data_IF_160240866152
#
_entry.id   IF_160240866152
#
_cell.length_a   1.000
_cell.length_b   1.000
_cell.length_c   1.000
_cell.angle_alpha   90.00
_cell.angle_beta   90.00
_cell.angle_gamma   90.00
#
_symmetry.space_group_name_H-M   'P 1'
#
loop_
_entity.id
_entity.type
_entity.pdbx_description
1 polymer ?
#
# COMPACT_ATOMS: atom_id res chain seq x y z
N UNK A 1 5.14 -4.11 2.62
CA UNK A 1 4.69 -3.81 4.03
C UNK A 1 3.31 -3.29 3.90
N UNK A 2 3.26 -1.95 3.74
CA UNK A 2 2.09 -0.92 3.43
C UNK A 2 1.11 -0.98 2.28
N UNK A 3 1.36 -1.57 1.58
CA UNK A 3 0.57 -1.76 -0.03
C UNK A 3 -0.78 -3.13 0.08
N UNK A 4 0.69 -4.50 1.43
CA UNK A 4 -0.59 -5.17 1.69
C UNK A 4 -1.29 -5.22 2.94
N UNK A 5 -1.14 -3.92 3.72
CA UNK A 5 -1.81 -3.65 4.92
C UNK A 5 -3.22 -2.51 3.89
N UNK A 6 -2.78 -2.02 2.92
CA UNK A 6 -3.93 -1.40 2.55
C UNK A 6 -5.40 -2.35 2.20
N UNK A 7 -4.38 -3.27 1.29
CA UNK A 7 -5.55 -4.46 1.43
C UNK A 7 -6.00 -5.12 2.25
N UNK A 8 -5.43 -5.31 3.44
CA UNK A 8 -5.81 -5.85 4.31
C UNK A 8 -7.11 -5.47 5.02
N UNK A 9 -6.64 -3.76 5.28
CA UNK A 9 -7.51 -2.76 5.72
C UNK A 9 -8.56 -2.99 5.17
N UNK A 10 -8.80 -2.41 3.73
CA UNK A 10 -9.49 -2.84 2.71
C UNK A 10 -10.49 -4.08 2.61
N UNK A 11 -10.29 -5.16 2.91
CA UNK A 11 -11.08 -6.29 3.33
C UNK A 11 -11.46 -6.46 4.44
N UNK A 12 -11.31 -6.25 5.73
CA UNK A 12 -11.40 -6.12 6.98
C UNK A 12 -13.13 -5.39 7.22
N UNK A 13 -13.35 -4.65 6.25
CA UNK A 13 -14.72 -4.09 6.17
C UNK A 13 -15.39 -4.73 5.50
N UNK A 14 -15.06 -5.68 4.89
CA UNK A 14 -16.50 -5.98 4.38
C UNK A 14 -16.68 -7.22 5.36
N UNK A 15 -18.51 -7.20 5.24
CA UNK A 15 -18.63 -7.28 6.49
C UNK A 15 -19.31 -8.53 6.91
N UNK A 16 -18.24 -9.39 7.10
CA UNK A 16 -18.34 -11.15 7.70
C UNK A 16 -18.56 -10.87 8.55
N UNK A 17 -19.70 -11.57 9.81
CA UNK A 17 -20.09 -11.76 11.06
C UNK A 17 -19.74 -13.12 11.44
N UNK A 18 -19.32 -13.49 12.51
CA UNK A 18 -18.81 -14.35 13.20
C UNK A 18 -17.82 -15.59 12.55
N UNK A 19 -16.38 -15.20 12.91
CA UNK A 19 -15.11 -15.71 12.78
C UNK A 19 -13.82 -14.97 13.65
N UNK A 20 -13.42 -16.16 14.12
CA UNK A 20 -12.47 -16.10 15.20
C UNK A 20 -11.26 -15.03 14.32
N UNK A 21 -10.62 -14.18 15.77
CA UNK A 21 -9.76 -13.54 15.11
C UNK A 21 -8.77 -13.51 14.50
N UNK A 22 -8.43 -14.54 14.56
CA UNK A 22 -7.16 -15.16 13.92
C UNK A 22 -7.42 -16.13 12.86
N UNK A 23 -8.24 -16.52 12.51
CA UNK A 23 -8.90 -17.02 11.07
C UNK A 23 -9.44 -16.15 10.43
N UNK A 24 -9.43 -15.12 11.00
CA UNK A 24 -10.36 -13.90 10.10
C UNK A 24 -9.07 -12.62 9.42
N UNK A 25 -8.12 -12.85 10.17
CA UNK A 25 -6.92 -12.23 9.86
C UNK A 25 -6.54 -12.75 8.79
N UNK A 26 -6.09 -14.41 9.32
CA UNK A 26 -5.40 -15.34 8.08
C UNK A 26 -6.40 -15.04 6.45
N UNK A 27 -7.82 -15.12 6.85
CA UNK A 27 -8.58 -14.95 5.29
C UNK A 27 -8.42 -13.47 5.01
N UNK A 28 -7.97 -12.63 5.46
CA UNK A 28 -8.21 -11.47 4.68
C UNK A 28 -6.66 -11.53 4.29
N UNK A 29 -5.29 -11.95 5.18
CA UNK A 29 -4.21 -11.64 4.22
C UNK A 29 -3.92 -12.12 3.06
N UNK A 30 -4.34 -14.21 3.40
CA UNK A 30 -4.68 -14.40 2.30
C UNK A 30 -5.79 -14.14 0.98
N UNK A 31 -6.57 -13.24 1.08
CA UNK A 31 -7.26 -12.58 0.27
C UNK A 31 -6.46 -10.91 -0.56
N UNK A 32 -5.81 -10.86 0.28
CA UNK A 32 -5.12 -9.63 -0.39
C UNK A 32 -3.86 -10.05 -0.67
N UNK A 33 -3.27 -10.95 -0.51
CA UNK A 33 -1.73 -11.70 -1.23
C UNK A 33 -2.60 -11.76 -2.86
N UNK A 34 -3.80 -12.65 -2.54
CA UNK A 34 -4.42 -13.12 -3.86
C UNK A 34 -4.66 -11.88 -4.69
N UNK A 35 -5.19 -11.04 -4.34
CA UNK A 35 -5.60 -9.33 -5.25
C UNK A 35 -4.17 -9.09 -5.29
N UNK A 36 -3.45 -8.54 -4.96
CA UNK A 36 -2.23 -8.07 -5.51
C UNK A 36 -1.61 -9.26 -6.88
N UNK A 37 -1.71 -10.68 -6.66
CA UNK A 37 -0.84 -11.54 -7.70
C UNK A 37 -1.92 -11.33 -8.77
N UNK A 38 -3.13 -11.42 -8.58
CA UNK A 38 -4.05 -10.96 -9.72
C UNK A 38 -4.08 -9.96 -10.59
N UNK A 39 -3.85 -8.75 -9.67
CA UNK A 39 -3.16 -7.50 -10.06
C UNK A 39 -2.45 -7.69 -11.12
N UNK A 40 -0.98 -8.41 -10.61
CA UNK A 40 0.01 -8.12 -10.86
C UNK A 40 -0.07 -9.25 -12.64
N UNK A 41 -0.72 -10.30 -12.46
CA UNK A 41 -0.73 -11.38 -13.46
C UNK A 41 -2.29 -12.05 -13.23
N UNK A 42 -3.16 -11.38 -14.14
CA UNK A 42 -4.71 -11.69 -14.43
C UNK A 42 -4.55 -13.53 -14.60
N UNK A 43 -3.46 -14.09 -15.47
CA UNK A 43 -3.84 -15.46 -16.36
C UNK A 43 -2.92 -16.24 -15.56
N UNK A 44 -3.99 -17.15 -14.75
CA UNK A 44 -3.35 -18.19 -13.71
C UNK A 44 -1.95 -19.37 -14.44
N UNK A 45 -2.54 -19.88 -15.28
CA UNK A 45 -0.84 -20.52 -15.32
C UNK A 45 0.53 -19.59 -15.83
N UNK A 46 0.07 -18.18 -15.80
CA UNK A 46 1.40 -17.16 -15.93
C UNK A 46 1.67 -16.96 -14.29
N UNK A 47 1.44 -17.28 -13.25
CA UNK A 47 1.15 -17.05 -12.19
C UNK A 47 2.57 -17.79 -11.32
N UNK A 48 3.24 -17.14 -10.68
CA UNK A 48 4.95 -17.97 -10.15
C UNK A 48 4.36 -17.54 -8.64
N UNK A 49 4.39 -18.84 -7.55
CA UNK A 49 4.45 -18.79 -6.38
C UNK A 49 5.83 -19.41 -6.11
N UNK A 50 6.72 -18.48 -5.02
CA UNK A 50 8.19 -18.72 -4.89
C UNK A 50 8.02 -19.19 -3.15
N UNK A 51 9.00 -20.13 -2.71
CA UNK A 51 9.17 -20.32 -1.25
C UNK A 51 10.94 -20.70 -1.34
N UNK A 52 11.20 -20.26 -0.03
CA UNK A 52 12.65 -20.43 0.43
C UNK A 52 13.50 -19.87 1.57
N UNK A 53 14.23 -20.52 2.52
CA UNK A 53 14.54 -19.55 3.40
C UNK A 53 15.54 -18.22 3.09
N UNK A 54 15.50 -17.24 3.36
CA UNK A 54 16.85 -16.49 3.18
C UNK A 54 17.91 -16.01 4.33
N UNK A 55 18.72 -17.05 3.94
CA UNK A 55 20.27 -17.40 5.41
C UNK A 55 19.89 -15.91 5.97
N UNK A 56 20.12 -15.84 7.04
CA UNK A 56 20.85 -14.88 8.26
C UNK A 56 22.01 -14.76 7.58
N UNK A 57 22.43 -13.67 6.76
CA UNK A 57 23.75 -13.11 6.58
C UNK A 57 23.99 -12.11 7.38
N UNK A 58 25.03 -12.74 8.22
CA UNK A 58 25.80 -11.98 8.92
C UNK A 58 26.89 -10.90 7.90
N UNK A 59 26.51 -9.83 8.47
CA UNK A 59 27.46 -8.75 8.41
C UNK A 59 27.37 -8.63 6.51
N UNK A 60 26.86 -7.76 5.58
CA UNK A 60 26.80 -6.92 4.57
C UNK A 60 28.70 -6.99 4.75
N UNK A 61 29.79 -7.01 4.98
CA UNK A 61 31.30 -7.19 4.36
C UNK A 61 31.70 -8.84 3.43
N UNK A 62 31.07 -9.48 3.48
CA UNK A 62 31.44 -10.88 3.00
C UNK A 62 30.61 -11.19 1.62
N UNK A 63 30.79 -9.58 0.65
CA UNK A 63 30.13 -10.54 -0.84
C UNK A 63 31.40 -11.19 -1.39
N UNK A 64 30.79 -11.98 -2.68
CA UNK A 64 31.15 -12.85 -3.26
C UNK A 64 32.37 -14.57 -2.78
N UNK A 65 32.61 -14.61 -1.84
CA UNK A 65 33.26 -16.63 -1.59
C UNK A 65 32.29 -17.26 -0.75
N UNK A 66 31.38 -17.56 -0.92
CA UNK A 66 30.84 -19.10 -0.37
C UNK A 66 30.03 -18.69 -0.78
N UNK A 67 29.86 -19.30 -2.67
CA UNK A 67 28.86 -19.92 -3.32
C UNK A 67 29.39 -21.52 -3.18
N UNK A 68 28.57 -22.61 -2.75
CA UNK A 68 28.80 -24.13 -2.46
C UNK A 68 28.64 -24.19 -0.75
N UNK A 69 27.85 -24.30 -0.07
CA UNK A 69 27.91 -25.47 0.76
C UNK A 69 26.89 -24.86 2.05
N UNK A 70 25.39 -24.50 1.81
CA UNK A 70 24.10 -24.83 2.59
C UNK A 70 23.12 -24.69 1.78
N UNK A 71 22.12 -25.24 1.58
CA UNK A 71 20.95 -25.98 1.07
C UNK A 71 19.96 -25.08 1.11
N UNK A 72 19.97 -23.65 0.46
CA UNK A 72 18.63 -22.75 0.87
C UNK A 72 17.79 -23.52 -0.35
N UNK A 73 16.89 -24.02 -0.41
CA UNK A 73 15.93 -24.89 -1.03
C UNK A 73 15.06 -23.69 -1.49
N UNK A 74 15.34 -23.03 -2.42
CA UNK A 74 13.98 -22.22 -3.21
C UNK A 74 12.87 -23.03 -4.15
N UNK A 75 11.81 -23.00 -3.29
CA UNK A 75 10.65 -23.91 -4.15
C UNK A 75 9.91 -23.35 -5.17
N UNK A 76 9.55 -23.25 -6.02
CA UNK A 76 8.86 -22.44 -7.62
C UNK A 76 7.51 -23.68 -7.77
N UNK A 77 6.81 -22.51 -8.30
CA UNK A 77 5.24 -23.42 -8.46
C UNK A 77 4.92 -22.75 -9.40
N UNK A 78 3.92 -23.24 -10.69
CA UNK A 78 3.92 -22.35 -11.73
C UNK A 78 2.64 -23.49 -12.45
N UNK A 79 2.32 -22.89 -13.61
CA UNK A 79 1.60 -23.86 -14.55
C UNK A 79 -0.02 -24.16 -13.54
N UNK A 80 -0.42 -23.29 -13.05
CA UNK A 80 -1.76 -23.36 -12.45
C UNK A 80 -2.72 -23.06 -13.34
N UNK A 81 -4.10 -24.48 -13.80
CA UNK A 81 -4.96 -24.57 -14.11
C UNK A 81 -6.00 -23.64 -13.68
N UNK A 82 -6.26 -23.34 -12.50
CA UNK A 82 -7.35 -22.42 -12.10
C UNK A 82 -6.73 -21.67 -11.19
N UNK A 83 -7.90 -21.01 -10.69
CA UNK A 83 -7.36 -19.70 -9.49
C UNK A 83 -7.54 -20.68 -7.97
N UNK A 84 -8.51 -21.91 -7.81
CA UNK A 84 -8.46 -22.40 -6.71
C UNK A 84 -7.32 -23.66 -6.81
N UNK A 85 -6.76 -23.71 -7.78
CA UNK A 85 -4.87 -24.29 -7.55
C UNK A 85 -4.16 -23.21 -6.91
N UNK A 86 -4.43 -22.26 -7.44
CA UNK A 86 -3.26 -21.07 -6.92
C UNK A 86 -3.72 -21.05 -5.32
N UNK A 87 -4.87 -21.01 -4.55
CA UNK A 87 -5.68 -20.39 -3.46
C UNK A 87 -4.71 -21.39 -2.33
N UNK A 88 -4.95 -23.10 -3.33
CA UNK A 88 -4.78 -24.10 -2.49
C UNK A 88 -3.09 -24.09 -2.17
N UNK A 89 -2.37 -23.80 -3.21
CA UNK A 89 -0.83 -23.40 -3.04
C UNK A 89 -0.62 -22.23 -1.72
N UNK A 90 -1.34 -21.31 -2.12
CA UNK A 90 -1.07 -19.87 -0.77
C UNK A 90 -1.47 -20.29 0.38
N UNK A 91 -2.55 -21.44 0.29
CA UNK A 91 -2.66 -21.52 1.92
C UNK A 91 -1.43 -22.57 2.39
N UNK A 92 -1.19 -23.65 1.46
CA UNK A 92 0.13 -24.27 1.99
C UNK A 92 1.11 -23.40 2.54
N UNK A 93 1.41 -22.73 1.61
CA UNK A 93 2.50 -21.64 1.83
C UNK A 93 2.34 -20.71 3.04
N UNK A 94 1.39 -20.42 3.77
CA UNK A 94 1.16 -19.46 4.31
C UNK A 94 1.57 -20.42 6.30
N UNK A 95 1.36 -21.96 5.44
CA UNK A 95 0.86 -23.20 6.52
C UNK A 95 2.14 -23.67 7.21
N UNK A 96 3.37 -23.50 5.58
CA UNK A 96 4.32 -24.50 5.87
C UNK A 96 5.33 -23.63 7.62
N UNK A 97 6.37 -25.04 7.59
CA UNK A 97 7.37 -24.29 8.50
C UNK A 97 8.43 -24.08 7.75
N UNK A 98 8.94 -22.61 8.14
CA UNK A 98 9.34 -21.76 7.93
C UNK A 98 8.58 -20.66 6.56
N UNK A 99 7.15 -20.91 6.73
CA UNK A 99 6.35 -20.44 5.81
C UNK A 99 6.07 -19.11 5.87
N UNK A 100 5.23 -18.49 5.12
CA UNK A 100 4.85 -17.09 4.78
C UNK A 100 4.90 -16.21 6.49
N UNK A 101 3.88 -16.98 7.03
CA UNK A 101 3.49 -16.00 8.41
C UNK A 101 4.29 -16.46 9.21
N UNK A 102 5.62 -17.38 9.37
CA UNK A 102 6.35 -17.30 10.40
C UNK A 102 6.68 -15.91 10.95
N UNK A 103 7.11 -16.03 12.08
CA UNK A 103 8.07 -14.54 12.64
C UNK A 103 9.39 -14.80 12.02
N UNK A 104 9.95 -13.48 11.27
CA UNK A 104 11.47 -13.37 11.29
C UNK A 104 11.64 -14.67 10.61
N UNK A 105 10.60 -14.74 9.51
CA UNK A 105 10.67 -15.85 8.01
C UNK A 105 11.00 -14.94 6.66
N UNK A 106 10.62 -15.66 5.97
CA UNK A 106 10.72 -15.24 4.75
C UNK A 106 9.63 -14.55 3.48
N UNK A 107 8.74 -14.88 4.52
CA UNK A 107 7.44 -15.09 3.84
C UNK A 107 6.82 -13.70 2.79
N UNK A 108 7.25 -12.53 3.01
CA UNK A 108 7.73 -11.37 2.76
C UNK A 108 8.33 -10.93 1.39
N UNK A 109 9.59 -11.66 1.62
CA UNK A 109 10.38 -11.29 0.53
C UNK A 109 9.92 -12.13 -0.64
N UNK A 110 9.95 -13.69 -0.14
CA UNK A 110 9.20 -15.23 -1.11
C UNK A 110 7.55 -14.14 -1.77
N UNK A 111 6.95 -13.75 -0.96
CA UNK A 111 5.99 -13.12 -1.94
C UNK A 111 6.52 -11.83 -3.01
N UNK A 112 7.04 -10.81 -2.44
CA UNK A 112 7.45 -9.86 -3.44
C UNK A 112 8.57 -10.66 -4.79
N UNK A 113 8.77 -11.47 -4.35
CA UNK A 113 9.42 -12.01 -5.33
C UNK A 113 8.38 -12.62 -6.67
N UNK A 114 7.36 -13.34 -5.57
CA UNK A 114 6.32 -14.05 -6.83
C UNK A 114 5.49 -13.10 -7.67
N UNK A 115 5.04 -11.72 -7.40
CA UNK A 115 4.73 -10.84 -7.91
C UNK A 115 5.34 -10.37 -8.49
N UNK A 116 6.53 -10.21 -8.94
CA UNK A 116 7.53 -9.74 -9.42
C UNK A 116 7.98 -10.62 -10.80
N UNK A 117 8.29 -11.94 -10.55
CA UNK A 117 7.64 -12.84 -11.52
C UNK A 117 6.97 -13.28 -12.15
N UNK A 118 5.68 -13.61 -11.55
CA UNK A 118 4.11 -13.59 -11.78
C UNK A 118 4.31 -12.22 -12.78
N UNK A 119 4.29 -10.83 -12.87
CA UNK A 119 4.27 -9.70 -13.96
C UNK A 119 5.76 -10.20 -14.71
N UNK A 120 6.34 -10.98 -14.60
CA UNK A 120 7.63 -10.85 -15.41
C UNK A 120 8.65 -9.83 -15.81
N UNK A 121 9.53 -10.00 -15.19
CA UNK A 121 11.21 -9.08 -15.17
C UNK A 121 11.08 -7.94 -16.02
N UNK A 122 10.90 -8.26 -17.31
CA UNK A 122 11.00 -7.41 -18.83
C UNK A 122 9.77 -6.60 -18.80
N UNK A 123 8.68 -7.18 -18.43
CA UNK A 123 7.07 -6.20 -18.10
C UNK A 123 7.47 -5.29 -17.09
N UNK A 124 8.06 -5.63 -15.88
CA UNK A 124 8.25 -5.16 -14.89
C UNK A 124 9.25 -3.83 -15.21
N UNK A 125 10.36 -3.90 -15.60
CA UNK A 125 11.39 -2.92 -16.01
C UNK A 125 10.94 -2.09 -17.79
N UNK A 126 9.93 -3.00 -18.32
CA UNK A 126 8.88 -2.27 -19.35
C UNK A 126 8.10 -0.60 -18.61
N UNK A 127 7.40 -1.42 -17.50
CA UNK A 127 6.76 -0.19 -16.77
C UNK A 127 7.60 0.58 -15.83
N UNK A 128 8.74 0.42 -15.68
CA UNK A 128 9.53 1.87 -14.90
C UNK A 128 9.89 2.23 -15.76
N UNK A 129 9.74 3.94 -15.82
CA UNK A 129 10.20 4.59 -16.47
C UNK A 129 10.72 5.92 -16.30
N UNK A 130 11.68 5.71 -14.80
CA UNK A 130 12.94 6.15 -14.45
C UNK A 130 13.93 4.96 -14.91
N UNK A 131 14.84 5.33 -15.72
CA UNK A 131 15.69 4.34 -15.75
C UNK A 131 17.21 4.28 -14.33
N UNK A 132 17.54 5.30 -13.82
CA UNK A 132 17.40 4.82 -12.76
C UNK A 132 17.09 4.37 -11.32
N UNK A 133 15.53 4.39 -11.37
CA UNK A 133 14.91 3.65 -10.38
C UNK A 133 15.11 2.05 -10.08
N UNK A 134 15.35 1.42 -8.82
CA UNK A 134 15.33 0.33 -8.63
C UNK A 134 14.49 0.15 -7.83
N UNK A 135 13.45 -1.24 -7.81
CA UNK A 135 12.24 -1.80 -7.07
C UNK A 135 12.16 -1.71 -5.21
N UNK A 136 13.60 -2.06 -5.55
CA UNK A 136 14.18 -2.09 -3.80
C UNK A 136 15.63 -0.93 -4.26
N UNK A 137 15.83 -0.19 -2.94
CA UNK A 137 17.32 0.93 -3.02
C UNK A 137 18.28 0.32 -1.96
N UNK A 138 19.45 0.60 -2.61
CA UNK A 138 20.47 0.16 -1.67
C UNK A 138 20.38 0.03 0.14
N UNK A 139 19.85 1.02 0.32
CA UNK A 139 19.60 1.09 1.62
C UNK A 139 18.58 -0.10 2.42
N UNK A 140 17.64 -0.86 1.09
CA UNK A 140 16.64 -2.04 1.27
C UNK A 140 15.22 -1.28 1.38
N UNK A 141 15.35 0.35 1.42
CA UNK A 141 13.55 0.95 1.20
C UNK A 141 13.30 0.29 -0.05
N UNK A 142 12.24 -0.20 -0.34
CA UNK A 142 11.34 -0.11 -0.87
C UNK A 142 10.88 1.49 -1.96
N UNK A 143 10.79 1.05 -3.37
CA UNK A 143 10.48 1.67 -4.55
C UNK A 143 8.97 1.87 -4.10
N UNK A 144 9.02 3.49 -5.31
CA UNK A 144 7.09 3.76 -5.23
C UNK A 144 6.84 2.82 -6.69
N UNK A 145 7.87 2.15 -7.26
CA UNK A 145 7.70 1.78 -8.42
C UNK A 145 7.31 -0.20 -7.88
N UNK A 146 7.81 -0.15 -6.47
CA UNK A 146 7.38 -1.54 -6.19
C UNK A 146 5.88 -1.57 -5.27
N UNK A 147 5.51 -0.03 -4.98
CA UNK A 147 4.56 -0.08 -4.21
C UNK A 147 3.47 0.18 -5.06
N UNK A 148 3.71 0.75 -6.61
CA UNK A 148 2.70 0.67 -7.29
C UNK A 148 2.01 -0.67 -7.96
N UNK A 149 3.00 -1.30 -8.35
CA UNK A 149 3.54 -3.04 -8.42
C UNK A 149 2.50 -3.71 -7.87
N UNK A 150 2.71 -3.64 -6.72
CA UNK A 150 1.43 -4.30 -5.30
C UNK A 150 0.08 -3.52 -5.25
N UNK A 151 0.23 -2.41 -5.57
CA UNK A 151 -1.71 -1.74 -5.66
C UNK A 151 -1.95 -1.70 -6.90
N UNK A 152 -1.37 -2.25 -7.97
CA UNK A 152 -1.94 -1.51 -9.29
C UNK A 152 -1.43 -2.77 -10.57
N UNK A 153 -0.53 -3.80 -9.81
CA UNK A 153 -0.13 -5.17 -10.65
C UNK A 153 0.85 -3.89 -11.91
N UNK A 154 1.22 -2.93 -11.86
CA UNK A 154 1.98 -2.38 -12.79
C UNK A 154 3.31 -1.60 -11.74
N UNK A 155 4.40 -1.37 -12.13
CA UNK A 155 5.60 -0.70 -11.62
C UNK A 155 5.56 0.59 -11.90
N UNK A 156 4.93 1.31 -11.64
CA UNK A 156 4.92 2.71 -12.74
C UNK A 156 5.94 3.65 -11.76
N UNK A 157 6.23 4.60 -12.43
CA UNK A 157 6.45 5.78 -11.65
C UNK A 157 6.07 6.75 -10.86
N UNK A 158 5.22 6.68 -10.97
CA UNK A 158 4.12 8.12 -11.06
C UNK A 158 2.82 7.90 -10.39
N UNK A 159 2.00 8.79 -9.77
CA UNK A 159 0.65 8.42 -9.33
C UNK A 159 -0.01 9.34 -10.09
N UNK A 160 -0.06 9.90 -11.29
CA UNK A 160 -1.01 10.92 -12.11
C UNK A 160 -1.96 9.67 -12.83
N UNK A 161 -3.17 10.13 -13.35
CA UNK A 161 -3.84 9.94 -14.28
C UNK A 161 -2.96 9.23 -15.95
N UNK A 162 -3.57 8.59 -16.26
CA UNK A 162 -3.00 8.15 -17.64
C UNK A 162 -1.87 7.99 -18.24
N UNK A 163 -1.20 7.97 -19.30
CA UNK A 163 0.77 7.94 -19.65
C UNK A 163 0.24 10.02 -20.27
N UNK A 164 1.01 10.45 -19.98
CA UNK A 164 1.34 11.86 -20.01
C UNK A 164 2.23 12.15 -21.85
N UNK A 165 2.08 12.89 -22.10
CA UNK A 165 2.83 13.41 -23.54
C UNK A 165 4.77 12.84 -23.67
N UNK A 166 5.03 13.21 -22.32
CA UNK A 166 6.79 12.78 -22.11
C UNK A 166 7.01 11.51 -21.73
N UNK A 167 5.83 10.69 -22.27
CA UNK A 167 6.18 8.94 -22.34
C UNK A 167 6.19 8.66 -20.69
N UNK A 168 5.69 9.20 -19.71
CA UNK A 168 5.56 9.06 -18.75
C UNK A 168 4.20 8.20 -18.28
N UNK A 169 3.83 7.12 -17.70
CA UNK A 169 3.28 6.12 -17.25
C UNK A 169 2.00 6.63 -15.77
N UNK A 170 1.28 6.69 -16.11
CA UNK A 170 0.08 6.72 -15.11
C UNK A 170 -0.72 6.06 -14.73
N UNK A 171 -1.97 5.61 -13.73
CA UNK A 171 -2.69 5.03 -13.23
C UNK A 171 -3.73 4.72 -14.76
N UNK A 172 -4.52 3.70 -14.98
CA UNK A 172 -4.92 3.43 -15.87
C UNK A 172 -6.73 3.11 -15.67
N UNK A 173 -7.05 3.20 -14.66
CA UNK A 173 -7.97 2.80 -13.87
C UNK A 173 -8.37 3.02 -12.38
N UNK A 174 -9.25 3.15 -11.71
CA UNK A 174 -9.51 3.37 -10.50
C UNK A 174 -8.57 2.24 -9.66
N UNK A 175 -8.33 2.47 -8.36
CA UNK A 175 -7.54 1.61 -8.19
C UNK A 175 -8.18 1.07 -6.90
N UNK A 176 -8.28 -0.50 -6.78
CA UNK A 176 -8.85 -1.04 -5.24
C UNK A 176 -9.31 -0.17 -3.83
N UNK A 177 -7.12 -0.17 -3.67
CA UNK A 177 -6.52 0.72 -2.18
C UNK A 177 -5.83 2.25 -2.88
N UNK A 178 -6.25 3.07 -2.66
CA UNK A 178 -5.43 4.12 -2.65
C UNK A 178 -3.69 4.44 -2.45
N UNK A 179 -3.15 5.59 -3.06
CA UNK A 179 -2.18 6.06 -2.31
C UNK A 179 -2.15 7.58 -2.12
N UNK A 180 -1.32 8.22 -1.64
CA UNK A 180 -1.25 9.74 -1.05
C UNK A 180 0.00 10.18 -0.90
N UNK A 181 0.43 11.05 -1.61
CA UNK A 181 1.71 11.84 -1.23
C UNK A 181 1.44 12.42 -0.18
N UNK A 182 2.32 12.54 0.87
CA UNK A 182 2.57 12.98 2.09
C UNK A 182 3.14 14.40 2.09
N UNK A 183 3.68 15.09 0.55
CA UNK A 183 4.58 16.05 0.55
C UNK A 183 3.70 16.57 -0.65
N UNK A 184 2.97 17.84 -0.65
CA UNK A 184 3.08 18.68 -1.43
C UNK A 184 3.95 19.60 -2.28
N UNK A 185 3.82 19.34 -3.22
CA UNK A 185 5.27 20.83 -3.88
C UNK A 185 4.51 21.74 -3.64
N UNK A 186 5.19 22.99 -3.30
CA UNK A 186 4.89 24.21 -2.79
C UNK A 186 4.99 24.90 -3.82
N UNK A 187 5.35 24.49 -5.57
CA UNK A 187 5.82 24.74 -6.85
C UNK A 187 4.44 24.30 -7.55
N UNK A 188 3.65 23.42 -7.29
CA UNK A 188 2.31 22.84 -7.80
C UNK A 188 1.09 23.39 -7.32
N UNK A 189 1.49 25.05 -7.25
CA UNK A 189 0.17 25.79 -7.32
C UNK A 189 -0.68 25.68 -7.96
N UNK A 190 -1.79 24.91 -7.77
CA UNK A 190 -2.78 24.77 -8.79
C UNK A 190 -3.95 23.54 -9.01
N UNK A 191 -3.26 22.72 -8.64
CA UNK A 191 -4.22 21.43 -9.30
C UNK A 191 -4.42 20.12 -7.81
N UNK A 192 -4.57 19.98 -7.31
CA UNK A 192 -5.53 19.02 -6.27
C UNK A 192 -6.90 18.30 -7.38
N UNK A 193 -5.95 17.52 -8.37
CA UNK A 193 -6.10 16.61 -9.69
C UNK A 193 -6.76 15.46 -8.70
N UNK A 194 -7.86 15.11 -8.47
CA UNK A 194 -8.27 13.94 -8.50
C UNK A 194 -7.90 12.81 -9.17
N UNK A 195 -6.72 11.93 -8.16
CA UNK A 195 -6.34 10.64 -8.92
C UNK A 195 -7.40 9.38 -8.94
N UNK A 196 -6.88 8.72 -9.87
CA UNK A 196 -7.65 7.24 -9.75
C UNK A 196 -7.02 6.38 -8.14
N UNK A 197 -5.86 6.87 -7.51
CA UNK A 197 -5.61 6.19 -6.61
C UNK A 197 -5.94 7.62 -5.04
N UNK A 198 -6.62 8.80 -5.77
CA UNK A 198 -6.82 9.59 -4.63
C UNK A 198 -8.25 9.20 -3.89
N UNK A 199 -9.07 8.57 -5.03
CA UNK A 199 -10.76 8.06 -4.74
C UNK A 199 -10.93 6.56 -4.75
N UNK A 200 -10.01 5.86 -4.04
CA UNK A 200 -9.96 4.12 -4.34
C UNK A 200 -10.92 3.10 -3.91
N UNK A 201 -11.25 2.56 -4.64
CA UNK A 201 -12.60 1.34 -4.09
C UNK A 201 -12.96 1.67 -2.70
N UNK A 202 -11.89 0.84 -1.97
CA UNK A 202 -12.12 0.81 -0.39
C UNK A 202 -11.36 1.96 0.34
N UNK A 203 -11.77 2.64 1.35
CA UNK A 203 -11.39 3.60 2.03
C UNK A 203 -10.42 3.24 2.35
N UNK A 204 -9.05 3.12 2.16
CA UNK A 204 -8.46 2.79 2.62
C UNK A 204 -6.73 2.74 1.45
N UNK A 205 -5.36 3.84 2.16
CA UNK A 205 -4.45 4.39 1.13
C UNK A 205 -3.36 3.90 2.19
N UNK A 206 -2.36 3.89 0.87
CA UNK A 206 -1.12 3.82 1.32
C UNK A 206 -0.59 5.60 0.96
N UNK A 207 0.37 5.98 2.55
CA UNK A 207 0.82 7.21 2.19
C UNK A 207 2.61 7.16 2.07
N UNK A 208 2.86 7.84 1.40
CA UNK A 208 4.17 7.92 0.43
C UNK A 208 4.42 9.09 1.25
N UNK A 209 5.70 9.24 1.94
CA UNK A 209 6.85 10.46 2.16
C UNK A 209 7.84 9.90 1.35
N UNK A 210 8.08 10.63 0.38
CA UNK A 210 9.13 10.54 -0.84
C UNK A 210 10.37 11.24 -0.32
N UNK A 211 10.58 12.10 0.57
CA UNK A 211 11.85 12.51 1.01
C UNK A 211 12.17 11.82 2.37
N UNK A 212 11.40 10.83 2.83
CA UNK A 212 12.12 10.22 4.03
C UNK A 212 11.63 8.43 3.62
N UNK A 213 11.18 8.17 2.09
CA UNK A 213 11.27 7.18 1.31
C UNK A 213 10.60 5.95 2.27
N UNK A 214 9.66 6.30 3.00
CA UNK A 214 8.88 5.28 3.95
C UNK A 214 7.46 5.32 3.25
N UNK A 215 6.47 4.26 3.74
CA UNK A 215 5.58 4.15 3.65
C UNK A 215 4.71 3.71 4.35
N UNK A 216 3.61 5.03 4.88
CA UNK A 216 2.67 4.11 5.97
C UNK A 216 1.22 4.05 5.79
N UNK A 217 0.38 3.71 6.64
CA UNK A 217 -1.33 3.22 5.68
C UNK A 217 -2.00 4.08 6.59
N UNK A 218 -3.37 4.70 5.80
CA UNK A 218 -4.09 4.92 6.36
C UNK A 218 -5.78 4.60 5.88
N UNK A 219 -6.64 4.71 6.54
CA UNK A 219 -7.64 3.80 6.14
C UNK A 219 -9.06 4.37 7.45
N UNK A 220 -9.90 4.01 6.84
CA UNK A 220 -11.29 4.34 7.71
C UNK A 220 -12.21 3.39 8.14
N UNK A 221 -12.30 3.47 9.79
CA UNK A 221 -13.18 2.18 10.11
C UNK A 221 -14.58 1.99 9.32
N UNK A 222 -15.16 2.70 8.94
CA UNK A 222 -16.19 2.99 7.99
C UNK A 222 -16.34 3.71 7.26
N UNK A 223 -16.70 3.56 5.68
CA UNK A 223 -16.82 4.00 4.73
C UNK A 223 -17.86 5.09 4.88
N UNK A 224 -17.11 6.67 5.03
CA UNK A 224 -18.27 7.63 5.39
C UNK A 224 -18.08 8.79 3.96
N UNK A 225 -17.30 7.89 2.78
CA UNK A 225 -17.48 9.56 2.09
C UNK A 225 -18.65 9.33 1.37
N UNK A 226 -19.57 8.43 0.75
CA UNK A 226 -20.97 8.87 0.42
C UNK A 226 -21.87 9.77 1.11
N UNK A 227 -21.78 9.67 2.78
CA UNK A 227 -22.60 10.48 3.55
C UNK A 227 -22.08 11.27 3.85
N UNK A 228 -20.48 12.00 3.88
CA UNK A 228 -19.88 13.09 3.73
C UNK A 228 -19.98 13.79 2.03
N UNK A 229 -20.28 13.56 1.27
CA UNK A 229 -20.73 14.32 -0.04
C UNK A 229 -22.40 14.57 0.15
N UNK A 230 -22.94 13.93 0.35
CA UNK A 230 -24.51 14.49 0.72
C UNK A 230 -24.43 15.63 2.16
N UNK A 231 -23.60 15.45 2.76
CA UNK A 231 -23.85 16.64 3.84
C UNK A 231 -23.23 17.43 3.96
N UNK A 232 -21.62 17.79 2.95
CA UNK A 232 -21.19 18.60 2.60
C UNK A 232 -21.67 19.18 1.66
N UNK A 233 -22.86 18.48 0.86
CA UNK A 233 -23.90 19.34 -0.43
C UNK A 233 -25.12 19.87 0.34
N UNK A 234 -25.34 19.90 1.51
CA UNK A 234 -25.96 20.09 2.28
C UNK A 234 -25.67 21.40 3.73
N UNK A 235 -24.20 22.02 3.72
CA UNK A 235 -24.08 22.79 4.21
C UNK A 235 -23.94 22.73 5.91
N UNK A 236 -23.73 21.17 6.11
CA UNK A 236 -23.45 20.22 7.46
C UNK A 236 -21.94 20.35 7.41
N UNK A 237 -21.73 20.63 8.89
CA UNK A 237 -19.80 20.36 9.14
C UNK A 237 -19.89 18.82 8.90
N UNK A 238 -19.21 17.99 9.08
CA UNK A 238 -18.78 16.80 9.11
C UNK A 238 -16.99 16.26 9.52
N UNK A 239 -17.14 15.02 10.68
CA UNK A 239 -16.33 14.94 10.81
C UNK A 239 -16.28 13.47 9.47
N UNK A 240 -14.92 13.18 9.62
CA UNK A 240 -14.55 11.67 8.83
C UNK A 240 -13.38 11.52 9.90
N UNK A 241 -13.48 9.71 9.99
CA UNK A 241 -12.70 9.49 11.06
C UNK A 241 -11.83 8.06 10.39
N UNK A 242 -10.29 8.76 10.73
CA UNK A 242 -9.05 7.10 10.23
C UNK A 242 -8.32 6.35 10.77
N UNK A 243 -7.75 5.35 10.72
CA UNK A 243 -7.12 5.13 12.07
C UNK A 243 -5.68 5.31 10.69
N UNK A 244 -4.47 5.83 11.15
CA UNK A 244 -3.39 5.65 10.66
C UNK A 244 -2.50 4.60 11.50
N UNK A 245 -1.52 3.56 10.66
CA UNK A 245 -0.99 2.67 11.10
C UNK A 245 0.70 2.68 10.99
N UNK A 246 1.77 2.85 11.00
CA UNK A 246 3.27 3.01 10.42
C UNK A 246 3.92 1.68 11.38
N UNK A 247 4.82 0.70 10.48
CA UNK A 247 5.42 0.16 10.91
C UNK A 247 6.35 0.33 11.85
N UNK A 248 6.74 1.48 12.17
CA UNK A 248 7.34 1.85 13.21
C UNK A 248 6.65 1.73 14.47
N UNK A 249 5.15 2.06 14.46
CA UNK A 249 4.76 2.12 15.99
C UNK A 249 4.36 0.88 16.54
N UNK A 250 5.00 0.08 16.35
CA UNK A 250 5.00 -1.34 17.09
C UNK A 250 3.41 -1.44 17.49
N UNK A 251 2.73 -1.34 16.84
CA UNK A 251 1.59 -1.94 16.45
C UNK A 251 0.45 -1.48 17.66
N UNK A 252 0.80 0.04 17.67
CA UNK A 252 0.09 1.44 18.13
C UNK A 252 -0.72 1.94 17.02
N UNK A 253 -2.11 1.78 16.76
CA UNK A 253 -2.91 2.53 15.82
C UNK A 253 -3.12 3.45 16.09
N UNK A 254 -2.53 4.73 15.58
CA UNK A 254 -3.11 6.00 15.80
C UNK A 254 -4.33 6.53 15.30
N UNK A 255 -5.48 7.14 16.08
CA UNK A 255 -6.86 7.58 15.70
C UNK A 255 -6.62 8.91 15.24
N UNK A 256 -7.75 9.11 13.87
CA UNK A 256 -7.49 10.72 13.11
C UNK A 256 -8.10 11.29 12.79
N UNK A 257 -8.55 12.08 12.81
CA UNK A 257 -10.03 12.70 12.23
C UNK A 257 -9.81 13.89 11.49
N UNK A 258 -10.24 13.86 10.18
CA UNK A 258 -10.30 14.82 9.52
C UNK A 258 -11.93 15.74 9.59
N UNK A 259 -11.70 17.19 10.03
CA UNK A 259 -12.91 17.92 10.21
C UNK A 259 -13.63 18.55 9.02
N UNK A 260 -14.14 18.42 8.00
CA UNK A 260 -14.59 19.54 7.19
C UNK A 260 -15.47 20.48 7.57
N UNK A 261 -15.56 21.86 8.09
CA UNK A 261 -16.22 22.40 8.10
C UNK A 261 -17.05 23.33 6.60
N UNK A 262 -18.34 23.10 6.78
CA UNK A 262 -19.28 23.96 5.70
C UNK A 262 -19.00 25.15 5.38
N UNK A 263 -18.67 26.10 6.15
CA UNK A 263 -18.18 27.71 6.19
C UNK A 263 -17.23 28.01 5.90
N UNK A 264 -16.97 28.06 5.05
CA UNK A 264 -15.35 28.45 3.75
C UNK A 264 -15.03 30.18 4.39
N UNK A 265 -15.69 30.68 5.54
CA UNK A 265 -15.54 31.87 6.02
C UNK A 265 -14.56 32.41 7.23
N UNK A 266 -14.34 31.44 7.88
CA UNK A 266 -13.49 31.64 9.03
C UNK A 266 -11.83 30.85 8.98
N UNK A 267 -11.36 31.82 8.41
CA UNK A 267 -10.13 31.58 7.71
C UNK A 267 -9.21 30.52 8.10
N UNK A 268 -8.30 30.02 7.24
CA UNK A 268 -7.43 29.07 7.64
C UNK A 268 -7.00 28.79 9.11
N UNK A 269 -7.87 28.33 9.83
CA UNK A 269 -7.44 27.55 10.83
C UNK A 269 -6.40 26.70 10.78
N UNK A 270 -5.20 26.88 10.99
CA UNK A 270 -3.85 25.85 10.71
C UNK A 270 -4.24 24.89 12.28
N UNK A 271 -4.76 24.30 12.17
CA UNK A 271 -5.08 23.30 13.37
C UNK A 271 -3.58 22.69 14.07
N UNK A 272 -3.14 22.37 15.11
CA UNK A 272 -1.47 21.64 15.72
C UNK A 272 -2.19 20.24 14.77
N UNK A 273 -0.85 20.21 13.90
CA UNK A 273 -0.62 19.07 13.23
C UNK A 273 -1.05 19.21 11.75
N UNK A 274 -1.41 20.37 11.35
CA UNK A 274 -1.68 20.45 10.04
C UNK A 274 -0.14 20.55 8.97
N UNK A 275 1.27 20.33 9.50
CA UNK A 275 2.31 20.06 9.29
C UNK A 275 2.75 18.86 9.06
N UNK A 276 2.13 17.98 9.41
CA UNK A 276 2.21 16.43 9.71
C UNK A 276 2.30 16.15 7.84
N UNK A 277 3.42 14.65 7.68
CA UNK A 277 2.75 14.87 6.35
C UNK A 277 1.67 13.40 6.12
N UNK A 278 0.99 13.36 6.91
CA UNK A 278 0.07 12.04 6.87
C UNK A 278 -1.29 13.31 6.86
N UNK A 279 -1.03 14.55 7.93
CA UNK A 279 -2.13 15.81 7.39
C UNK A 279 -2.56 16.23 6.11
N UNK A 280 -0.99 16.14 5.14
CA UNK A 280 -0.87 17.05 4.09
C UNK A 280 -1.35 15.89 2.85
N UNK A 281 -0.86 14.52 3.28
CA UNK A 281 -1.77 13.44 2.12
C UNK A 281 -3.44 13.30 2.37
N UNK A 282 -3.76 13.25 3.64
CA UNK A 282 -5.44 13.47 3.60
C UNK A 282 -6.19 14.66 2.99
N UNK A 283 -5.42 15.84 3.44
CA UNK A 283 -5.81 17.64 2.68
C UNK A 283 -5.87 17.13 1.15
N UNK A 284 -4.80 16.08 0.45
CA UNK A 284 -4.66 16.27 -1.12
C UNK A 284 -5.15 15.62 -1.79
N UNK A 285 -6.44 15.03 -0.59
CA UNK A 285 -8.01 14.43 -1.61
C UNK A 285 -8.85 15.76 -1.58
N UNK A 286 -8.85 16.23 -2.87
CA UNK A 286 -9.85 17.36 -2.93
C UNK A 286 -10.94 17.65 -2.33
N UNK A 287 -11.55 16.72 -2.18
CA UNK A 287 -12.66 16.88 -1.22
C UNK A 287 -12.73 17.15 -0.05
N UNK A 288 -11.37 16.60 0.59
CA UNK A 288 -11.26 17.58 1.89
C UNK A 288 -10.03 18.38 2.19
N UNK A 289 -9.56 18.83 1.25
CA UNK A 289 -8.01 19.83 0.75
C UNK A 289 -8.88 20.94 2.00
N UNK A 290 -10.35 21.98 2.27
CA UNK A 290 -10.25 22.79 2.75
C UNK A 290 -10.69 22.10 4.11
N UNK A 291 -10.67 20.79 4.86
CA UNK A 291 -10.55 20.34 5.98
C UNK A 291 -9.41 20.73 7.04
N UNK A 292 -9.84 20.58 8.48
CA UNK A 292 -8.58 20.14 9.88
C UNK A 292 -8.47 19.49 10.14
N UNK A 293 -7.32 19.20 10.79
CA UNK A 293 -6.50 17.48 10.90
C UNK A 293 -6.63 17.78 12.79
N UNK A 294 -8.02 16.57 13.15
CA UNK A 294 -7.55 16.70 14.66
C UNK A 294 -6.65 15.10 14.95
N UNK A 295 -5.46 14.68 15.61
CA UNK A 295 -5.08 14.19 16.16
C UNK A 295 -5.72 13.15 17.63
N UNK A 296 -6.73 13.72 17.70
CA UNK A 296 -7.83 13.08 18.72
C UNK A 296 -6.51 12.67 20.22
N UNK A 297 -5.85 14.17 20.62
CA UNK A 297 -4.72 13.56 21.44
C UNK A 297 -3.84 12.61 21.42
N UNK A 298 -3.74 12.26 20.57
CA UNK A 298 -3.00 11.88 19.90
C UNK A 298 -1.64 12.62 18.98
N UNK A 299 -0.48 12.15 19.16
CA UNK A 299 1.01 12.83 18.35
C UNK A 299 1.71 11.60 17.17
N UNK A 300 1.13 11.73 16.19
CA UNK A 300 1.94 11.21 15.28
C UNK A 300 3.42 10.49 15.45
N UNK A 301 4.03 9.30 15.26
CA UNK A 301 5.32 8.69 15.89
C UNK A 301 6.12 9.42 15.25
N UNK A 302 5.88 9.43 13.48
CA UNK A 302 6.77 10.30 12.77
C UNK A 302 6.34 11.47 12.81
N UNK A 303 6.10 12.75 13.29
CA UNK A 303 5.98 13.97 13.10
C UNK A 303 7.43 14.52 12.14
N UNK A 304 7.64 15.72 11.66
CA UNK A 304 8.23 16.42 10.73
C UNK A 304 9.50 16.33 10.93
#
# INVERSE_FOLDING_TARGET
MAAIQAYLCGYFFEKEAYMDTEEKQRTYLKKALLAILNKAQPQVRHILLVHGLVGKGSDANRRVQHLMSDQSHFYQWSGFSSTDEVERCMDALLDAEGGWCQDRGSGLWCFLVSVVLSRGSAAVGKDMDVTSSALIHEDGSGSLELCNLLLTGRAVSFTFNHDSSSHQRGYTSSTLVGILSGETNEEDDGDHVRTFATDPYYPSWVIHCNQKRYFSNVFMKKDLRKTFQQKKKLGGDITLEFVYWDCATEDDAIEVSVVVSSTGLLGKRRGVGSSSFVAKALLSIPQWADGTIDWCGNTPVRAP
#
